data_IF_064710776032
#
_entry.id   IF_064710776032
#
_cell.length_a   1.000
_cell.length_b   1.000
_cell.length_c   1.000
_cell.angle_alpha   90.00
_cell.angle_beta   90.00
_cell.angle_gamma   90.00
#
_symmetry.space_group_name_H-M   'P 1'
#
loop_
_entity.id
_entity.type
_entity.pdbx_description
1 polymer ?
#
# COMPACT_ATOMS: atom_id res chain seq x y z
N UNK A 1 43.66 13.23 -18.89
CA UNK A 1 41.94 13.82 -18.81
C UNK A 1 40.83 13.13 -18.69
N UNK A 2 41.04 12.20 -20.28
CA UNK A 2 40.57 11.12 -20.54
C UNK A 2 39.37 10.31 -19.19
N UNK A 3 40.61 10.14 -18.46
CA UNK A 3 40.17 9.35 -17.58
C UNK A 3 39.52 10.03 -16.19
N UNK A 4 39.56 11.01 -15.73
CA UNK A 4 38.28 12.14 -15.08
C UNK A 4 36.96 11.60 -15.62
N UNK A 5 36.89 11.93 -17.14
CA UNK A 5 35.94 12.19 -17.78
C UNK A 5 34.73 11.03 -17.20
N UNK A 6 35.50 9.52 -17.13
CA UNK A 6 34.76 8.20 -17.53
C UNK A 6 34.23 8.36 -15.79
N UNK A 7 34.80 8.09 -15.29
CA UNK A 7 34.98 8.46 -13.69
C UNK A 7 33.90 9.52 -13.16
N UNK A 8 33.93 10.50 -13.83
CA UNK A 8 32.39 11.44 -13.26
C UNK A 8 31.29 10.72 -14.40
N UNK A 9 31.55 10.16 -15.01
CA UNK A 9 29.70 9.37 -16.23
C UNK A 9 29.72 8.21 -15.04
N UNK A 10 30.62 7.49 -14.78
CA UNK A 10 30.16 6.29 -14.15
C UNK A 10 29.59 6.78 -12.62
N UNK A 11 30.73 7.79 -11.80
CA UNK A 11 29.78 8.12 -10.71
C UNK A 11 28.56 8.88 -10.79
N UNK A 12 28.00 9.87 -11.48
CA UNK A 12 26.65 9.95 -12.12
C UNK A 12 25.51 9.08 -12.57
N UNK A 13 25.82 8.35 -13.26
CA UNK A 13 24.96 6.63 -13.47
C UNK A 13 24.78 5.90 -12.16
N UNK A 14 25.47 5.71 -11.41
CA UNK A 14 25.32 5.14 -9.96
C UNK A 14 24.73 6.46 -8.95
N UNK A 15 24.93 7.40 -8.41
CA UNK A 15 23.60 8.62 -8.22
C UNK A 15 22.52 8.35 -8.83
N UNK A 16 22.74 8.38 -10.03
CA UNK A 16 21.33 8.43 -10.73
C UNK A 16 20.48 6.92 -10.57
N UNK A 17 21.28 5.71 -10.43
CA UNK A 17 20.44 4.65 -9.65
C UNK A 17 20.43 4.26 -8.71
N UNK A 18 21.05 5.40 -7.41
CA UNK A 18 20.60 5.40 -6.21
C UNK A 18 19.47 6.45 -5.95
N UNK A 19 18.45 6.19 -7.54
CA UNK A 19 17.11 7.38 -7.60
C UNK A 19 16.35 7.09 -6.10
N UNK A 20 16.23 7.62 -5.79
CA UNK A 20 14.95 8.13 -4.46
C UNK A 20 13.93 7.52 -5.04
N UNK A 21 13.38 6.41 -4.84
CA UNK A 21 12.24 5.95 -5.39
C UNK A 21 11.09 6.55 -5.06
N UNK A 22 10.10 7.44 -5.89
CA UNK A 22 9.48 8.36 -6.17
C UNK A 22 8.12 7.74 -5.98
N UNK A 23 7.15 8.14 -4.41
CA UNK A 23 5.82 7.16 -4.18
C UNK A 23 5.20 7.68 -5.31
N UNK A 24 5.51 8.54 -6.24
CA UNK A 24 4.47 8.98 -7.44
C UNK A 24 4.37 7.87 -8.57
N UNK A 25 5.68 7.12 -8.47
CA UNK A 25 5.53 5.92 -9.52
C UNK A 25 5.01 4.66 -9.02
N UNK A 26 3.96 4.95 -7.88
CA UNK A 26 3.14 3.76 -7.45
C UNK A 26 1.63 3.76 -8.38
N UNK A 27 1.17 5.25 -8.90
CA UNK A 27 0.45 5.02 -9.63
C UNK A 27 0.28 3.81 -10.42
N UNK A 28 -1.36 3.26 -10.30
CA UNK A 28 -1.43 2.09 -11.66
C UNK A 28 -2.79 1.24 -10.48
N UNK A 29 -2.61 -0.01 -11.19
CA UNK A 29 -3.51 -0.85 -10.61
C UNK A 29 -2.59 -2.17 -9.66
N UNK A 30 -2.64 -2.53 -8.58
CA UNK A 30 -1.92 -3.74 -7.92
C UNK A 30 -2.74 -4.45 -7.47
N UNK A 31 -2.81 -5.31 -7.62
CA UNK A 31 -3.51 -6.99 -7.37
C UNK A 31 -2.79 -8.34 -6.67
N UNK A 32 -3.61 -8.57 -5.75
CA UNK A 32 -2.91 -9.86 -4.69
C UNK A 32 -3.49 -10.63 -4.03
N UNK A 33 -3.27 -11.51 -3.89
CA UNK A 33 -4.04 -12.74 -2.68
C UNK A 33 -3.80 -12.11 -1.56
N UNK A 34 -5.14 -12.74 -0.88
CA UNK A 34 -4.57 -12.56 0.88
C UNK A 34 -3.41 -13.73 1.45
N UNK A 35 -2.75 -12.94 2.24
CA UNK A 35 -1.77 -13.70 2.86
C UNK A 35 -2.07 -14.37 4.50
N UNK A 36 -1.64 -15.55 4.33
CA UNK A 36 -1.73 -16.17 5.66
C UNK A 36 -2.92 -17.07 5.68
N UNK A 37 -2.81 -18.30 5.96
CA UNK A 37 -3.66 -19.23 6.01
C UNK A 37 -4.44 -19.54 7.63
N UNK A 38 -3.34 -19.29 8.43
CA UNK A 38 -3.57 -19.38 9.55
C UNK A 38 -5.08 -19.30 10.26
N UNK A 39 -5.54 -20.48 10.91
CA UNK A 39 -6.93 -20.28 11.52
C UNK A 39 -7.67 -19.19 12.30
N UNK A 40 -6.50 -18.44 13.18
CA UNK A 40 -6.53 -17.27 13.90
C UNK A 40 -6.76 -15.69 12.79
N UNK A 41 -6.39 -16.24 11.68
CA UNK A 41 -6.45 -14.85 10.58
C UNK A 41 -7.48 -15.48 9.53
N UNK A 42 -8.44 -16.04 9.77
CA UNK A 42 -9.54 -15.87 9.00
C UNK A 42 -10.65 -15.24 9.55
N UNK A 43 -10.86 -14.01 9.75
CA UNK A 43 -11.58 -13.19 10.09
C UNK A 43 -12.37 -12.19 9.54
N UNK A 44 -13.64 -12.52 9.17
CA UNK A 44 -14.62 -11.55 8.30
C UNK A 44 -13.69 -11.39 6.30
N UNK A 45 -12.82 -12.38 5.96
CA UNK A 45 -12.45 -12.18 4.54
C UNK A 45 -12.60 -13.84 4.08
N UNK A 46 -12.59 -14.08 2.52
CA UNK A 46 -12.58 -15.35 2.66
C UNK A 46 -11.02 -15.95 2.33
N UNK A 47 -10.57 -16.96 2.65
CA UNK A 47 -9.62 -17.68 2.26
C UNK A 47 -8.55 -17.79 0.64
N UNK A 48 -9.59 -17.43 -0.36
CA UNK A 48 -9.42 -17.15 -1.58
C UNK A 48 -9.67 -15.86 -1.89
N UNK A 49 -9.72 -14.92 -1.51
CA UNK A 49 -10.05 -13.60 -1.74
C UNK A 49 -8.90 -12.43 -2.19
N UNK A 50 -9.09 -12.12 -3.44
CA UNK A 50 -7.96 -11.05 -3.77
C UNK A 50 -8.42 -9.57 -3.40
N UNK A 51 -7.85 -8.73 -3.82
CA UNK A 51 -7.50 -7.62 -3.20
C UNK A 51 -7.42 -6.38 -4.41
N UNK A 52 -7.73 -5.75 -5.11
CA UNK A 52 -7.45 -5.03 -6.46
C UNK A 52 -7.14 -3.74 -6.26
N UNK A 53 -6.00 -3.01 -5.72
CA UNK A 53 -6.35 -1.20 -5.57
C UNK A 53 -6.03 -0.44 -6.52
N UNK A 54 -6.87 0.35 -7.14
CA UNK A 54 -6.37 1.32 -8.14
C UNK A 54 -5.94 2.52 -7.66
N UNK A 55 -4.66 2.76 -7.49
CA UNK A 55 -4.10 4.34 -6.97
C UNK A 55 -4.01 5.04 -8.04
N UNK A 56 -4.91 6.00 -8.31
CA UNK A 56 -5.40 6.70 -9.20
C UNK A 56 -4.11 8.09 -8.84
N UNK A 57 -4.06 8.59 -7.30
CA UNK A 57 -3.10 9.61 -7.64
C UNK A 57 -2.50 9.37 -6.49
N UNK A 58 -0.94 9.72 -5.98
CA UNK A 58 -1.02 10.11 -4.90
C UNK A 58 0.49 10.88 -4.85
N UNK A 59 0.45 11.88 -3.82
CA UNK A 59 1.15 13.01 -3.97
C UNK A 59 1.10 13.41 -2.26
N UNK A 60 1.57 14.53 -1.99
CA UNK A 60 2.32 15.00 -0.74
C UNK A 60 0.78 15.51 0.39
N UNK A 61 -0.46 15.63 -0.58
CA UNK A 61 -1.93 15.56 0.43
C UNK A 61 -2.71 13.75 0.88
N UNK A 62 -1.52 12.90 0.24
CA UNK A 62 -2.03 11.84 0.66
C UNK A 62 -2.41 10.97 -0.59
N UNK A 63 -3.00 9.46 -0.44
CA UNK A 63 -3.60 8.86 -1.46
C UNK A 63 -4.74 8.74 -2.00
N UNK A 64 -5.25 8.57 -3.35
CA UNK A 64 -6.69 8.55 -3.57
C UNK A 64 -6.82 7.48 -4.91
N UNK A 65 -7.81 6.28 -4.60
CA UNK A 65 -8.07 5.73 -5.28
C UNK A 65 -9.28 4.65 -5.52
N UNK A 66 -9.38 3.75 -5.64
CA UNK A 66 -10.61 2.57 -5.57
C UNK A 66 -9.75 1.33 -5.61
N UNK A 67 -10.86 0.29 -4.42
CA UNK A 67 -10.58 -0.32 -3.68
C UNK A 67 -11.52 -1.50 -4.32
N UNK A 68 -11.07 -3.06 -4.40
CA UNK A 68 -11.82 -3.62 -4.70
C UNK A 68 -11.26 -4.98 -3.96
N UNK A 69 -12.31 -5.94 -3.14
CA UNK A 69 -11.73 -7.13 -2.32
C UNK A 69 -13.03 -8.07 -2.68
N UNK A 70 -12.87 -9.20 -3.05
CA UNK A 70 -13.38 -10.19 -2.97
C UNK A 70 -14.31 -10.75 -2.59
N UNK A 71 -15.72 -9.86 -2.57
CA UNK A 71 -16.66 -10.15 -1.72
C UNK A 71 -16.93 -10.04 -0.61
N UNK A 72 -15.83 -8.87 -0.24
CA UNK A 72 -15.95 -7.91 0.95
C UNK A 72 -16.25 -6.27 0.53
N UNK A 73 -15.27 -6.10 -0.45
CA UNK A 73 -15.54 -4.78 -0.63
C UNK A 73 -15.36 -4.24 -2.17
N UNK A 74 -16.28 -3.20 -3.27
CA UNK A 74 -16.71 -3.36 -4.37
C UNK A 74 -16.60 -2.12 -4.93
N UNK A 75 -15.62 -1.80 -5.53
CA UNK A 75 -15.57 -0.50 -6.04
C UNK A 75 -15.22 0.84 -5.14
N UNK A 76 -14.94 0.52 -3.75
CA UNK A 76 -14.53 1.33 -2.77
C UNK A 76 -13.82 2.61 -3.21
N UNK A 77 -14.23 3.74 -2.78
CA UNK A 77 -13.14 4.81 -2.96
C UNK A 77 -12.45 4.83 -1.77
N UNK A 78 -10.91 5.08 -1.81
CA UNK A 78 -9.79 5.07 -1.16
C UNK A 78 -9.43 6.85 -1.00
N UNK A 79 -9.59 7.58 -0.15
CA UNK A 79 -8.79 8.41 0.26
C UNK A 79 -7.99 8.45 1.33
N UNK A 80 -6.82 8.87 1.60
CA UNK A 80 -6.12 8.98 2.61
C UNK A 80 -6.52 9.72 3.94
N UNK A 81 -6.76 9.72 4.96
CA UNK A 81 -7.12 10.61 6.05
C UNK A 81 -6.39 11.73 6.34
N UNK A 82 -6.64 13.01 6.45
CA UNK A 82 -6.09 13.82 6.63
C UNK A 82 -5.61 14.08 7.56
N UNK A 83 -4.03 14.81 8.20
CA UNK A 83 -3.33 14.43 8.95
C UNK A 83 -2.89 13.13 9.87
N UNK A 84 -3.27 12.55 9.47
CA UNK A 84 -2.40 10.92 9.55
C UNK A 84 -0.98 10.51 9.10
N UNK A 85 -1.11 11.21 7.85
CA UNK A 85 0.48 11.40 7.45
C UNK A 85 1.68 12.33 8.08
N UNK A 86 0.99 13.04 9.22
CA UNK A 86 1.62 13.27 10.55
C UNK A 86 1.87 12.64 11.69
N UNK A 87 1.48 11.62 11.59
CA UNK A 87 2.19 10.71 12.35
C UNK A 87 3.25 10.49 12.62
N UNK A 88 3.91 10.45 13.86
CA UNK A 88 5.32 10.39 13.91
C UNK A 88 6.06 9.32 14.30
N UNK A 89 4.83 8.09 14.05
CA UNK A 89 5.38 6.77 13.65
C UNK A 89 5.53 6.85 12.28
N UNK A 90 5.04 7.27 11.71
CA UNK A 90 5.06 7.07 9.90
C UNK A 90 6.75 7.44 9.05
N UNK A 91 7.28 8.09 10.33
CA UNK A 91 8.76 8.94 10.14
C UNK A 91 9.98 8.03 10.11
N UNK A 92 10.09 6.99 11.03
CA UNK A 92 11.27 5.84 11.76
C UNK A 92 10.84 4.69 10.44
N UNK A 93 11.95 5.37 9.73
CA UNK A 93 12.23 4.07 9.03
C UNK A 93 13.53 3.01 9.15
N UNK A 94 13.22 1.73 9.10
CA UNK A 94 14.12 0.75 8.97
C UNK A 94 14.81 -0.02 8.05
N UNK A 95 15.92 -0.67 7.49
CA UNK A 95 15.75 -1.57 6.34
C UNK A 95 14.18 -2.37 6.31
N UNK A 96 13.72 -2.62 4.87
CA UNK A 96 12.29 -3.50 4.91
C UNK A 96 11.26 -2.80 5.60
N UNK A 97 11.46 -1.12 6.20
CA UNK A 97 10.46 -0.38 6.52
C UNK A 97 9.37 0.37 5.31
N UNK A 98 7.96 0.25 4.94
CA UNK A 98 7.79 0.83 4.55
C UNK A 98 8.38 2.35 4.00
N UNK A 99 8.58 2.43 2.36
CA UNK A 99 8.42 4.20 2.17
C UNK A 99 7.40 4.83 2.56
N UNK A 100 6.13 4.78 2.36
CA UNK A 100 5.03 5.16 3.11
C UNK A 100 3.89 4.86 3.64
N UNK A 101 3.48 4.65 4.79
CA UNK A 101 1.73 4.62 4.81
C UNK A 101 0.97 5.27 4.99
N UNK A 102 -0.14 4.98 4.40
CA UNK A 102 -1.57 5.27 4.34
C UNK A 102 -2.85 4.41 5.05
N UNK A 103 -3.54 5.64 5.83
CA UNK A 103 -5.01 5.09 6.22
C UNK A 103 -5.91 5.61 5.59
N UNK A 104 -7.06 5.27 5.17
CA UNK A 104 -8.15 5.24 4.60
C UNK A 104 -9.51 4.63 5.41
N UNK A 105 -10.36 4.89 5.68
CA UNK A 105 -11.75 4.19 5.48
C UNK A 105 -12.42 3.69 4.35
N UNK A 106 -13.01 2.69 4.01
CA UNK A 106 -13.16 1.81 2.88
C UNK A 106 -14.69 1.31 3.56
N UNK A 107 -15.90 1.64 2.58
CA UNK A 107 -17.39 0.74 3.02
C UNK A 107 -17.17 -0.80 2.54
N UNK A 108 -17.57 -1.44 3.04
CA UNK A 108 -18.05 -2.61 3.17
C UNK A 108 -18.99 -3.18 2.23
N UNK A 109 -19.16 -4.21 1.73
CA UNK A 109 -21.04 -4.82 1.65
C UNK A 109 -21.38 -5.74 2.63
N UNK A 110 -20.83 -5.83 3.86
CA UNK A 110 -21.32 -7.08 4.61
C UNK A 110 -22.45 -6.95 5.81
N UNK A 111 -22.14 -5.35 5.48
CA UNK A 111 -23.46 -4.75 6.63
C UNK A 111 -22.79 -4.64 7.74
N UNK A 112 -21.36 -4.87 8.02
CA UNK A 112 -20.47 -4.73 9.15
C UNK A 112 -19.79 -2.87 9.28
N UNK A 113 -20.24 -2.23 8.29
CA UNK A 113 -19.69 -0.20 7.95
C UNK A 113 -18.36 -0.73 7.54
N UNK A 114 -17.70 0.37 7.82
CA UNK A 114 -16.42 1.11 7.23
C UNK A 114 -15.10 0.02 8.04
N UNK A 115 -14.32 -0.33 7.15
CA UNK A 115 -13.08 -0.85 7.62
C UNK A 115 -11.80 0.22 7.42
N UNK A 116 -11.24 -0.10 8.19
CA UNK A 116 -9.68 0.69 8.43
C UNK A 116 -9.13 0.07 7.02
N UNK A 117 -8.30 0.76 6.35
CA UNK A 117 -7.72 0.45 5.26
C UNK A 117 -5.76 0.60 5.63
N UNK A 118 -5.17 0.18 5.92
CA UNK A 118 -4.06 0.17 6.05
C UNK A 118 -2.83 0.07 4.89
N UNK A 119 -2.44 1.18 3.77
CA UNK A 119 -1.96 0.61 2.52
C UNK A 119 -0.45 1.42 2.86
N UNK A 120 0.66 0.16 3.22
CA UNK A 120 2.30 0.50 2.84
C UNK A 120 2.44 0.21 1.36
N UNK A 121 3.48 1.04 0.97
CA UNK A 121 4.21 1.29 0.11
C UNK A 121 5.45 0.77 0.61
N UNK A 122 6.02 -0.19 -0.32
CA UNK A 122 7.92 -0.80 0.10
C UNK A 122 8.86 -0.23 -1.25
N UNK A 123 10.17 -0.19 -1.42
CA UNK A 123 10.70 0.34 -1.96
C UNK A 123 10.96 -1.25 -3.22
N UNK A 124 10.04 -2.16 -2.92
CA UNK A 124 10.93 -3.36 -3.27
C UNK A 124 9.80 -3.36 -4.26
N UNK A 125 8.78 -2.67 -5.28
CA UNK A 125 7.71 -2.48 -5.99
C UNK A 125 6.85 -3.29 -5.58
N UNK A 126 6.58 -3.44 -4.29
CA UNK A 126 5.37 -4.03 -3.33
C UNK A 126 4.36 -2.69 -2.69
N UNK A 127 2.62 -3.19 -2.47
CA UNK A 127 2.39 -2.34 -1.82
C UNK A 127 1.21 -3.57 -1.10
N UNK A 128 1.58 -3.46 0.35
CA UNK A 128 0.81 -4.29 1.53
C UNK A 128 -0.66 -3.55 1.95
N UNK A 129 -1.49 -4.27 1.45
CA UNK A 129 -3.07 -4.17 2.18
C UNK A 129 -2.92 -4.28 3.65
N UNK A 130 -3.89 -4.27 4.35
CA UNK A 130 -4.31 -4.55 6.11
C UNK A 130 -5.72 -4.28 5.57
N UNK A 131 -6.80 -4.96 6.35
CA UNK A 131 -8.41 -4.67 6.35
C UNK A 131 -8.28 -5.38 7.82
N UNK A 132 -8.86 -3.90 8.12
CA UNK A 132 -9.36 -4.44 10.01
C UNK A 132 -10.49 -3.58 9.92
N UNK A 133 -11.63 -4.15 10.92
CA UNK A 133 -12.53 -3.90 11.52
C UNK A 133 -12.71 -4.30 13.13
N UNK A 134 -12.91 -3.87 14.18
CA UNK A 134 -13.23 -4.30 14.90
C UNK A 134 -14.83 -4.56 15.48
N UNK A 135 -15.31 -4.91 16.53
CA UNK A 135 -17.04 -4.86 17.14
C UNK A 135 -17.34 -6.35 16.46
N UNK A 136 -18.73 -5.90 16.23
CA UNK A 136 -20.10 -7.13 16.07
C UNK A 136 -19.40 -7.89 15.17
N UNK A 137 -18.82 -7.39 14.04
CA UNK A 137 -18.51 -8.02 12.70
C UNK A 137 -17.41 -7.60 12.64
N UNK A 138 -16.36 -8.34 12.74
CA UNK A 138 -14.52 -8.28 12.74
C UNK A 138 -14.02 -8.54 11.83
N UNK A 139 -13.37 -7.97 10.84
CA UNK A 139 -12.32 -8.71 10.21
C UNK A 139 -10.85 -8.19 10.19
N UNK A 140 -10.43 -9.36 9.63
CA UNK A 140 -8.49 -8.62 9.67
C UNK A 140 -8.56 -9.88 7.76
N UNK A 141 -7.85 -9.10 7.32
CA UNK A 141 -7.22 -8.91 6.27
C UNK A 141 -5.60 -8.59 6.06
N UNK A 142 -4.34 -9.70 5.13
CA UNK A 142 -3.63 -8.51 4.71
C UNK A 142 -3.59 -9.45 3.47
N UNK A 143 -3.24 -8.49 2.49
CA UNK A 143 -2.82 -8.72 0.91
C UNK A 143 -1.20 -7.91 0.53
N UNK A 144 -0.64 -9.14 -0.03
CA UNK A 144 0.48 -8.57 -0.45
C UNK A 144 0.39 -8.31 -2.32
N UNK A 145 0.17 -7.24 -2.56
CA UNK A 145 -0.16 -6.80 -4.10
C UNK A 145 1.04 -6.45 -4.77
N UNK A 146 0.81 -6.89 -5.91
CA UNK A 146 2.05 -6.82 -7.07
C UNK A 146 1.43 -6.01 -8.17
N UNK A 147 1.96 -5.30 -9.28
CA UNK A 147 1.50 -4.51 -10.14
C UNK A 147 0.78 -5.17 -10.65
N UNK A 148 -0.24 -4.93 -11.62
CA UNK A 148 -1.04 -5.68 -12.62
C UNK A 148 -0.42 -5.38 -14.17
#
# INVERSE_FOLDING_TARGET
MRSLALAAVAVACVVAAAACTDVRDYAGTWRGARVGDAAPLRVGVASDATATLAIARIDRHGLAGALDVDGLVADAAVTSLEGAEADALAGMSFDGAPLRVYLAFVATTDGGGDALAVIAIFDDDRVELRLLRGGAAPLYGVFALARS
#
